data_IF_367060459650
#
_entry.id   IF_367060459650
#
_cell.length_a   1.000
_cell.length_b   1.000
_cell.length_c   1.000
_cell.angle_alpha   90.00
_cell.angle_beta   90.00
_cell.angle_gamma   90.00
#
_symmetry.space_group_name_H-M   'P 1'
#
loop_
_entity.id
_entity.type
_entity.pdbx_description
1 polymer ?
#
# COMPACT_ATOMS: atom_id res chain seq x y z
N UNK A 1 -19.51 52.68 3.63
CA UNK A 1 -18.91 52.91 2.29
C UNK A 1 -19.25 52.34 1.13
N UNK A 2 -20.43 53.22 0.17
CA UNK A 2 -20.04 53.69 -1.28
C UNK A 2 -19.26 53.04 -2.12
N UNK A 3 -19.28 52.64 -3.22
CA UNK A 3 -20.17 53.69 -4.09
C UNK A 3 -20.62 52.96 -5.44
N UNK A 4 -21.36 53.42 -6.00
CA UNK A 4 -21.38 54.09 -7.74
C UNK A 4 -21.82 52.58 -8.89
N UNK A 5 -23.04 52.35 -9.31
CA UNK A 5 -23.55 51.25 -10.17
C UNK A 5 -23.87 52.96 -11.11
N UNK A 6 -22.50 53.14 -12.34
CA UNK A 6 -24.01 54.08 -13.55
C UNK A 6 -23.25 53.43 -14.65
N UNK A 7 -23.59 53.26 -15.63
CA UNK A 7 -23.61 53.26 -17.17
C UNK A 7 -22.53 53.04 -18.36
N UNK A 8 -23.21 51.92 -18.83
CA UNK A 8 -23.31 52.13 -20.71
C UNK A 8 -23.39 51.24 -21.16
N UNK A 9 -24.77 51.53 -21.87
CA UNK A 9 -25.53 50.95 -23.29
C UNK A 9 -25.54 52.48 -24.20
N UNK A 10 -24.82 52.49 -24.60
CA UNK A 10 -25.05 53.17 -26.41
C UNK A 10 -24.61 52.81 -27.22
N UNK A 11 -25.33 52.32 -28.17
CA UNK A 11 -25.01 52.17 -29.68
C UNK A 11 -26.36 52.11 -30.08
N UNK A 12 -27.18 52.83 -30.48
CA UNK A 12 -27.43 53.75 -31.27
C UNK A 12 -28.12 52.73 -32.43
N UNK A 13 -29.61 53.14 -33.00
CA UNK A 13 -30.54 54.08 -33.47
C UNK A 13 -30.35 54.11 -34.76
N UNK A 14 -30.35 53.59 -35.56
CA UNK A 14 -31.60 54.21 -37.27
C UNK A 14 -33.00 52.90 -36.86
N UNK A 15 -34.12 53.11 -37.61
CA UNK A 15 -34.87 54.45 -37.80
C UNK A 15 -36.39 54.38 -37.33
N UNK A 16 -36.77 55.12 -36.28
CA UNK A 16 -37.96 54.50 -36.06
C UNK A 16 -38.77 55.89 -35.53
N UNK A 17 -38.47 56.78 -36.41
CA UNK A 17 -39.77 58.17 -36.36
C UNK A 17 -39.86 59.03 -37.47
N UNK A 18 -40.86 58.45 -38.39
CA UNK A 18 -41.12 59.79 -38.76
C UNK A 18 -42.78 60.00 -38.51
N UNK A 19 -43.10 60.14 -37.71
CA UNK A 19 -44.18 60.64 -37.30
C UNK A 19 -44.49 61.69 -36.77
N UNK A 20 -44.82 62.63 -37.83
CA UNK A 20 -45.18 64.19 -37.34
C UNK A 20 -44.81 65.04 -37.30
N UNK A 21 -44.51 65.99 -38.56
CA UNK A 21 -44.52 67.36 -39.00
C UNK A 21 -45.27 67.32 -40.20
N UNK A 22 -46.56 67.13 -40.87
CA UNK A 22 -47.17 67.45 -41.67
C UNK A 22 -48.59 67.97 -41.70
N UNK A 23 -48.93 69.60 -40.78
CA UNK A 23 -50.09 69.60 -40.39
C UNK A 23 -50.05 71.19 -40.84
N UNK A 24 -50.23 71.43 -42.46
CA UNK A 24 -50.85 72.37 -42.67
C UNK A 24 -51.26 72.15 -44.12
N UNK A 25 -52.38 72.81 -44.42
CA UNK A 25 -53.04 72.72 -45.82
C UNK A 25 -53.93 71.06 -46.35
N UNK A 26 -55.13 71.79 -46.09
CA UNK A 26 -56.07 70.61 -47.20
C UNK A 26 -56.52 71.39 -48.32
N UNK A 27 -54.99 71.05 -49.27
CA UNK A 27 -54.82 70.56 -50.55
C UNK A 27 -55.60 69.41 -51.08
N UNK A 28 -57.36 69.83 -51.67
CA UNK A 28 -57.96 68.89 -52.07
C UNK A 28 -57.40 68.63 -53.26
N UNK A 29 -56.62 67.51 -53.19
CA UNK A 29 -55.91 66.80 -54.60
C UNK A 29 -57.26 65.83 -54.46
N UNK A 30 -57.77 65.76 -56.00
CA UNK A 30 -58.84 65.53 -56.30
C UNK A 30 -58.33 63.50 -56.07
N UNK A 31 -59.64 63.26 -55.41
CA UNK A 31 -59.94 61.90 -55.04
C UNK A 31 -60.35 61.25 -56.75
N UNK A 32 -59.12 61.14 -57.23
CA UNK A 32 -59.07 60.21 -58.74
C UNK A 32 -59.22 58.88 -58.07
N UNK A 33 -60.47 58.41 -58.09
CA UNK A 33 -61.26 57.35 -57.80
C UNK A 33 -60.48 56.00 -58.73
N UNK A 34 -59.71 54.79 -57.85
CA UNK A 34 -58.71 54.22 -58.37
C UNK A 34 -60.37 53.11 -58.87
N UNK A 35 -60.77 52.96 -59.84
CA UNK A 35 -61.73 52.01 -60.51
C UNK A 35 -61.54 50.67 -59.39
N UNK A 36 -62.12 50.24 -58.74
CA UNK A 36 -62.10 48.67 -58.32
C UNK A 36 -61.15 47.59 -59.01
N UNK A 37 -61.31 48.05 -60.04
CA UNK A 37 -60.37 46.76 -61.06
C UNK A 37 -58.92 47.20 -61.35
N UNK A 38 -58.56 48.56 -60.60
CA UNK A 38 -57.07 48.82 -60.32
C UNK A 38 -56.19 48.27 -59.13
N UNK A 39 -57.35 48.06 -58.19
CA UNK A 39 -57.03 47.44 -56.76
C UNK A 39 -56.60 45.57 -57.34
N UNK A 40 -57.44 44.89 -57.88
CA UNK A 40 -57.43 43.47 -58.22
C UNK A 40 -56.51 43.48 -59.08
N UNK A 41 -56.02 43.83 -60.30
CA UNK A 41 -55.14 43.84 -61.34
C UNK A 41 -53.96 45.14 -60.39
N UNK A 42 -52.71 43.83 -59.87
CA UNK A 42 -51.33 44.78 -59.45
C UNK A 42 -50.69 45.53 -60.85
N UNK A 43 -50.30 46.74 -60.79
CA UNK A 43 -49.72 47.10 -61.94
C UNK A 43 -48.41 46.58 -62.40
N UNK A 44 -47.90 45.88 -63.49
CA UNK A 44 -46.84 45.32 -63.44
C UNK A 44 -45.50 45.70 -62.92
N UNK A 45 -45.56 47.52 -63.05
CA UNK A 45 -44.35 48.26 -62.24
C UNK A 45 -44.68 48.01 -60.77
N UNK A 46 -45.15 47.72 -60.19
CA UNK A 46 -44.82 47.40 -58.62
C UNK A 46 -44.51 45.97 -58.47
N UNK A 47 -44.94 45.19 -59.14
CA UNK A 47 -44.78 43.36 -59.16
C UNK A 47 -42.79 43.32 -59.06
N UNK A 48 -42.53 44.20 -60.06
CA UNK A 48 -41.01 44.10 -60.33
C UNK A 48 -40.00 44.31 -58.58
N UNK A 49 -40.42 45.33 -58.35
CA UNK A 49 -39.62 46.10 -56.87
C UNK A 49 -39.89 45.17 -56.06
N UNK A 50 -41.26 44.67 -55.35
CA UNK A 50 -41.78 43.40 -54.96
C UNK A 50 -41.00 42.49 -54.61
N UNK A 51 -40.66 41.77 -56.43
CA UNK A 51 -39.84 40.47 -56.43
C UNK A 51 -38.86 41.18 -56.24
N UNK A 52 -37.84 42.28 -56.76
CA UNK A 52 -36.89 41.91 -56.46
C UNK A 52 -36.44 42.08 -54.93
N UNK A 53 -37.10 42.65 -54.23
CA UNK A 53 -37.17 42.98 -52.60
C UNK A 53 -37.27 41.44 -51.81
N UNK A 54 -38.09 40.60 -52.61
CA UNK A 54 -38.72 39.24 -52.38
C UNK A 54 -37.14 38.20 -52.03
N UNK A 55 -36.79 38.48 -53.43
CA UNK A 55 -35.13 38.26 -53.92
C UNK A 55 -34.22 37.97 -53.51
N UNK A 56 -33.87 39.57 -53.02
CA UNK A 56 -32.90 40.10 -52.05
C UNK A 56 -33.08 39.38 -50.46
N UNK A 57 -34.31 39.66 -49.80
CA UNK A 57 -34.73 38.92 -48.88
C UNK A 57 -34.12 37.47 -48.55
N UNK A 58 -35.14 37.02 -49.86
CA UNK A 58 -34.95 35.21 -49.66
C UNK A 58 -33.33 34.48 -49.78
N UNK A 59 -31.90 35.48 -50.58
CA UNK A 59 -31.28 35.72 -50.85
C UNK A 59 -30.30 35.69 -49.43
N UNK A 60 -31.06 36.45 -48.87
CA UNK A 60 -30.12 36.95 -47.11
C UNK A 60 -30.81 35.78 -46.58
N UNK A 61 -31.99 35.34 -46.60
CA UNK A 61 -32.12 34.14 -45.92
C UNK A 61 -31.57 32.66 -45.85
N UNK A 62 -31.39 32.39 -47.47
CA UNK A 62 -30.92 31.07 -47.56
C UNK A 62 -29.83 31.17 -47.88
N UNK A 63 -28.96 32.35 -46.78
CA UNK A 63 -27.41 32.21 -47.23
C UNK A 63 -26.75 32.39 -45.66
N UNK A 64 -28.28 32.79 -44.63
CA UNK A 64 -27.78 33.05 -43.47
C UNK A 64 -28.79 31.73 -42.94
N UNK A 65 -29.89 31.77 -42.62
CA UNK A 65 -31.19 30.96 -42.22
C UNK A 65 -30.17 29.60 -42.74
N UNK A 66 -29.64 28.71 -43.47
CA UNK A 66 -29.58 27.72 -43.93
C UNK A 66 -28.39 26.66 -43.38
N UNK A 67 -26.92 27.91 -43.38
CA UNK A 67 -25.64 26.90 -42.90
C UNK A 67 -26.31 27.18 -40.83
N UNK A 68 -27.22 28.28 -40.84
CA UNK A 68 -27.41 28.18 -39.27
C UNK A 68 -27.59 26.82 -38.76
N UNK A 69 -29.19 26.25 -39.70
CA UNK A 69 -29.68 25.29 -38.86
C UNK A 69 -29.08 24.16 -39.04
N UNK A 70 -28.18 23.63 -40.57
CA UNK A 70 -27.12 22.79 -40.64
C UNK A 70 -26.06 22.34 -39.44
N UNK A 71 -25.97 23.48 -39.53
CA UNK A 71 -24.56 23.89 -38.32
C UNK A 71 -25.41 22.97 -36.96
N UNK A 72 -26.26 23.90 -36.86
CA UNK A 72 -27.22 23.07 -35.49
C UNK A 72 -27.56 21.50 -35.38
N UNK A 73 -27.50 21.31 -36.28
CA UNK A 73 -28.10 19.60 -36.69
C UNK A 73 -26.51 18.81 -36.60
N UNK A 74 -25.55 19.27 -37.03
CA UNK A 74 -24.70 18.59 -37.56
C UNK A 74 -23.57 18.73 -36.05
N UNK A 75 -23.72 19.73 -35.16
CA UNK A 75 -23.50 19.88 -33.74
C UNK A 75 -24.00 18.89 -32.86
N UNK A 76 -25.13 19.15 -32.76
CA UNK A 76 -26.07 17.74 -32.28
C UNK A 76 -25.85 16.47 -32.76
N UNK A 77 -25.57 16.15 -34.03
CA UNK A 77 -24.79 14.71 -34.57
C UNK A 77 -23.63 14.76 -33.63
N UNK A 78 -22.42 15.25 -34.04
CA UNK A 78 -21.56 15.46 -33.81
C UNK A 78 -21.44 15.01 -31.94
N UNK A 79 -22.63 15.71 -31.37
CA UNK A 79 -22.01 15.63 -29.94
C UNK A 79 -22.75 14.08 -29.59
N UNK A 80 -23.65 13.84 -30.21
CA UNK A 80 -24.41 12.44 -30.11
C UNK A 80 -23.44 11.54 -30.23
N UNK A 81 -22.31 11.20 -30.94
CA UNK A 81 -21.71 10.74 -31.70
C UNK A 81 -20.53 10.74 -30.31
N UNK A 82 -19.95 11.38 -30.35
CA UNK A 82 -18.73 11.97 -29.38
C UNK A 82 -19.29 11.68 -27.80
N UNK A 83 -20.62 11.89 -27.37
CA UNK A 83 -21.31 10.95 -26.06
C UNK A 83 -21.23 9.73 -26.18
N UNK A 84 -21.57 9.13 -26.67
CA UNK A 84 -21.88 7.46 -27.66
C UNK A 84 -20.53 7.06 -27.43
N UNK A 85 -19.22 7.31 -28.38
CA UNK A 85 -18.26 7.22 -28.21
C UNK A 85 -17.54 6.92 -26.60
N UNK A 86 -17.25 7.90 -26.26
CA UNK A 86 -17.24 8.23 -24.88
C UNK A 86 -17.78 7.41 -23.88
N UNK A 87 -19.00 7.42 -23.90
CA UNK A 87 -19.55 5.95 -23.08
C UNK A 87 -18.95 4.70 -23.51
N UNK A 88 -19.13 4.52 -24.66
CA UNK A 88 -18.06 3.46 -24.67
C UNK A 88 -16.87 2.77 -24.50
N UNK A 89 -15.90 3.96 -24.72
CA UNK A 89 -14.45 4.10 -24.36
C UNK A 89 -14.67 3.90 -22.81
N UNK A 90 -15.21 4.47 -22.07
CA UNK A 90 -15.38 4.51 -20.69
C UNK A 90 -16.10 3.01 -19.81
N UNK A 91 -16.80 2.80 -20.72
CA UNK A 91 -17.27 0.86 -20.70
C UNK A 91 -16.29 0.13 -20.73
N UNK A 92 -15.49 0.04 -21.81
CA UNK A 92 -14.48 -0.55 -22.07
C UNK A 92 -13.36 -0.08 -21.23
N UNK A 93 -12.89 0.68 -20.61
CA UNK A 93 -11.79 1.02 -19.96
C UNK A 93 -12.23 0.35 -18.56
N UNK A 94 -13.71 0.62 -18.01
CA UNK A 94 -14.46 -0.14 -16.92
C UNK A 94 -14.44 -1.31 -16.69
N UNK A 95 -14.52 -2.35 -18.07
CA UNK A 95 -14.12 -3.23 -17.94
C UNK A 95 -12.73 -3.92 -18.04
N UNK A 96 -12.18 -3.14 -18.39
CA UNK A 96 -10.54 -3.62 -18.84
C UNK A 96 -10.04 -3.61 -17.64
N UNK A 97 -10.32 -2.35 -16.60
CA UNK A 97 -9.94 -2.45 -14.84
C UNK A 97 -10.23 -3.28 -14.18
N UNK A 98 -11.52 -3.60 -14.24
CA UNK A 98 -12.32 -4.66 -13.55
C UNK A 98 -11.74 -5.65 -13.84
N UNK A 99 -11.10 -6.36 -14.76
CA UNK A 99 -10.37 -7.46 -15.06
C UNK A 99 -8.94 -7.41 -14.66
N UNK A 100 -7.97 -6.48 -14.86
CA UNK A 100 -7.05 -6.09 -14.08
C UNK A 100 -7.31 -5.97 -12.08
N UNK A 101 -8.20 -5.68 -11.75
CA UNK A 101 -8.12 -6.05 -10.64
C UNK A 101 -8.07 -7.40 -10.13
N UNK A 102 -9.36 -8.00 -11.11
CA UNK A 102 -9.08 -9.22 -10.60
C UNK A 102 -7.88 -10.39 -10.71
N UNK A 103 -7.21 -10.29 -11.65
CA UNK A 103 -6.14 -11.01 -11.98
C UNK A 103 -5.03 -10.39 -10.97
N UNK A 104 -5.30 -9.00 -10.05
CA UNK A 104 -4.30 -8.72 -9.01
C UNK A 104 -4.71 -9.14 -8.35
N UNK A 105 -6.22 -9.34 -7.74
CA UNK A 105 -6.40 -10.34 -6.14
C UNK A 105 -6.20 -11.94 -6.71
N UNK A 106 -6.04 -12.58 -7.40
CA UNK A 106 -5.86 -13.77 -7.90
C UNK A 106 -4.76 -13.78 -7.61
N UNK A 107 -3.27 -12.88 -8.07
CA UNK A 107 -1.76 -12.41 -7.89
C UNK A 107 -1.80 -12.43 -6.45
N UNK A 108 -2.52 -11.42 -5.42
CA UNK A 108 -2.21 -10.97 -4.19
C UNK A 108 -2.42 -12.28 -3.01
N UNK A 109 -3.09 -13.50 -3.81
CA UNK A 109 -3.56 -14.45 -2.64
C UNK A 109 -2.93 -15.71 -3.25
N UNK A 110 -2.25 -15.36 -4.27
CA UNK A 110 -1.45 -16.73 -5.10
C UNK A 110 -0.16 -16.43 -4.21
N UNK A 111 0.33 -14.80 -3.96
CA UNK A 111 1.72 -14.38 -3.24
C UNK A 111 1.20 -14.62 -1.69
N UNK A 112 0.23 -14.43 -1.13
CA UNK A 112 -0.30 -14.71 0.47
C UNK A 112 -0.13 -16.27 0.85
N UNK A 113 -0.68 -17.22 -0.49
CA UNK A 113 -0.55 -18.33 0.04
C UNK A 113 0.64 -18.80 -0.01
N UNK A 114 1.85 -18.48 -1.10
CA UNK A 114 3.48 -18.73 -1.45
C UNK A 114 4.11 -18.01 0.12
N UNK A 115 3.96 -16.71 1.00
CA UNK A 115 4.47 -16.55 1.70
C UNK A 115 3.84 -17.13 3.41
N UNK A 116 2.67 -17.45 3.07
CA UNK A 116 2.33 -18.43 4.09
C UNK A 116 2.87 -19.92 4.12
N UNK A 117 3.20 -20.30 3.36
CA UNK A 117 4.21 -22.07 2.83
C UNK A 117 5.55 -21.65 3.13
N UNK A 118 6.25 -20.54 2.20
CA UNK A 118 7.15 -20.45 2.63
C UNK A 118 7.84 -20.09 4.33
N UNK A 119 6.87 -19.54 5.21
CA UNK A 119 6.63 -18.93 6.51
C UNK A 119 6.69 -20.66 7.25
N UNK A 120 5.76 -21.61 7.24
CA UNK A 120 5.67 -22.68 7.60
C UNK A 120 6.60 -23.27 7.39
N UNK A 121 7.37 -23.44 5.95
CA UNK A 121 8.63 -24.26 6.04
C UNK A 121 10.09 -23.66 6.33
N UNK A 122 10.31 -22.80 7.28
CA UNK A 122 11.01 -21.06 7.41
C UNK A 122 10.69 -22.34 9.18
N UNK A 123 9.56 -22.11 9.46
CA UNK A 123 9.28 -22.27 10.91
C UNK A 123 9.38 -23.66 11.08
N UNK A 124 9.18 -24.55 10.70
CA UNK A 124 9.79 -25.86 10.71
C UNK A 124 11.12 -26.36 10.58
N UNK A 125 12.10 -25.44 9.39
CA UNK A 125 13.14 -25.73 9.92
C UNK A 125 13.51 -25.42 10.80
N UNK A 126 13.77 -23.90 11.56
CA UNK A 126 14.37 -23.37 12.67
C UNK A 126 13.44 -24.40 13.86
N UNK A 127 12.48 -24.75 13.65
CA UNK A 127 12.15 -25.96 14.91
C UNK A 127 12.72 -26.78 15.11
N UNK A 128 13.08 -27.20 13.70
CA UNK A 128 14.12 -28.38 13.79
C UNK A 128 15.38 -28.35 14.30
N UNK A 129 16.20 -27.13 13.91
CA UNK A 129 17.29 -26.67 14.49
C UNK A 129 17.41 -26.46 16.02
N UNK A 130 16.19 -25.52 16.32
CA UNK A 130 16.40 -25.38 17.93
C UNK A 130 16.40 -26.35 18.52
N UNK A 131 15.60 -27.70 17.76
CA UNK A 131 15.39 -29.45 18.89
C UNK A 131 16.84 -29.75 18.76
N UNK A 132 17.82 -29.89 17.53
CA UNK A 132 18.71 -30.61 17.29
C UNK A 132 19.66 -29.69 18.08
N UNK A 133 19.60 -28.42 18.33
CA UNK A 133 20.87 -27.80 19.05
C UNK A 133 20.78 -28.13 20.82
N UNK A 134 19.13 -28.22 21.10
CA UNK A 134 18.90 -28.17 22.24
C UNK A 134 19.18 -29.67 22.65
N UNK A 135 18.96 -30.97 21.96
CA UNK A 135 19.15 -32.10 22.22
C UNK A 135 21.19 -32.22 22.55
N UNK A 136 21.86 -31.56 21.14
CA UNK A 136 23.21 -31.28 21.63
C UNK A 136 23.34 -30.74 22.81
N UNK A 137 22.87 -29.65 23.18
CA UNK A 137 23.36 -28.71 24.34
C UNK A 137 23.30 -29.69 25.85
N UNK A 138 21.69 -30.60 25.51
CA UNK A 138 21.60 -31.52 26.68
C UNK A 138 22.47 -32.80 26.69
N UNK A 139 22.99 -33.08 25.60
CA UNK A 139 23.88 -34.07 25.80
C UNK A 139 25.37 -33.84 25.97
N UNK A 140 26.03 -32.76 26.06
CA UNK A 140 27.17 -31.75 25.94
C UNK A 140 26.83 -31.37 27.80
N UNK A 141 25.68 -30.79 28.34
CA UNK A 141 25.91 -31.14 30.10
C UNK A 141 25.95 -32.60 30.89
N UNK A 142 25.15 -33.42 30.44
CA UNK A 142 25.20 -34.44 30.65
C UNK A 142 26.85 -35.15 30.89
N UNK A 143 27.49 -34.54 29.04
CA UNK A 143 28.94 -35.25 29.31
C UNK A 143 29.65 -34.17 30.19
N UNK A 144 29.24 -33.30 30.51
CA UNK A 144 30.18 -32.24 31.39
C UNK A 144 29.73 -32.97 32.99
N UNK A 145 28.71 -33.28 33.20
CA UNK A 145 28.21 -33.23 34.32
C UNK A 145 28.88 -34.94 35.10
N UNK A 146 28.69 -35.82 33.76
CA UNK A 146 29.61 -36.94 34.38
C UNK A 146 31.01 -36.82 34.32
N UNK A 147 31.69 -35.55 33.73
CA UNK A 147 33.18 -35.59 33.83
C UNK A 147 33.11 -35.33 35.55
N UNK A 148 32.34 -34.53 35.26
CA UNK A 148 32.14 -33.84 36.67
C UNK A 148 32.10 -34.48 38.32
N UNK A 149 31.09 -35.15 38.23
CA UNK A 149 31.15 -36.65 39.27
C UNK A 149 32.14 -37.22 39.10
N UNK A 150 32.76 -37.84 38.21
CA UNK A 150 34.19 -38.85 38.20
C UNK A 150 35.24 -37.61 38.83
N UNK A 151 35.55 -36.65 38.40
CA UNK A 151 36.46 -36.03 39.18
C UNK A 151 36.30 -35.89 40.60
N UNK A 152 34.85 -35.67 40.88
CA UNK A 152 34.18 -35.19 42.36
C UNK A 152 34.62 -36.70 43.16
N UNK A 153 34.10 -37.65 42.64
CA UNK A 153 34.32 -39.20 43.13
C UNK A 153 36.02 -39.80 43.11
N UNK A 154 36.91 -39.01 42.59
CA UNK A 154 38.16 -39.27 43.05
C UNK A 154 38.70 -38.41 44.01
N UNK A 155 37.99 -36.74 44.20
CA UNK A 155 38.33 -36.12 45.18
C UNK A 155 37.88 -36.67 46.54
N UNK A 156 36.51 -37.23 46.45
CA UNK A 156 36.24 -38.24 47.67
C UNK A 156 37.02 -39.04 47.88
N UNK A 157 37.49 -39.90 47.35
CA UNK A 157 38.13 -41.50 47.34
C UNK A 157 39.72 -40.76 48.26
N UNK A 158 40.42 -39.65 47.62
CA UNK A 158 41.40 -39.37 48.26
C UNK A 158 41.08 -38.84 49.52
N UNK A 159 40.28 -38.04 49.92
CA UNK A 159 40.10 -37.35 51.27
C UNK A 159 39.34 -38.31 52.19
N UNK A 160 38.33 -39.92 51.17
CA UNK A 160 38.61 -40.90 52.70
C UNK A 160 39.74 -41.42 52.66
N UNK A 161 40.54 -41.58 51.76
CA UNK A 161 41.96 -42.16 51.92
C UNK A 161 42.97 -41.84 53.31
N UNK A 162 43.09 -40.77 52.93
CA UNK A 162 43.76 -39.58 54.20
C UNK A 162 43.10 -39.95 55.43
N UNK A 163 41.35 -39.01 55.43
CA UNK A 163 40.96 -39.69 57.04
C UNK A 163 41.54 -40.90 57.47
N UNK A 164 40.96 -42.31 56.78
CA UNK A 164 41.04 -43.52 57.02
C UNK A 164 42.67 -43.56 57.67
N UNK A 165 43.69 -43.12 57.02
CA UNK A 165 45.21 -42.94 57.32
C UNK A 165 45.01 -42.07 58.98
N UNK A 166 44.95 -40.90 58.95
CA UNK A 166 44.96 -40.31 60.04
C UNK A 166 44.07 -40.68 61.34
N UNK A 167 42.87 -41.11 60.65
CA UNK A 167 42.33 -42.69 62.16
C UNK A 167 43.25 -43.63 62.13
N UNK A 168 43.85 -44.61 61.50
CA UNK A 168 44.53 -45.91 61.88
C UNK A 168 45.85 -45.24 62.49
N UNK A 169 46.41 -44.08 62.53
CA UNK A 169 47.60 -43.58 63.24
C UNK A 169 47.22 -42.94 64.74
N UNK A 170 46.03 -42.38 64.79
CA UNK A 170 45.21 -42.08 65.91
C UNK A 170 45.07 -43.56 66.78
N UNK A 171 44.71 -44.37 66.03
CA UNK A 171 44.56 -46.10 66.81
C UNK A 171 45.46 -46.19 67.15
N UNK A 172 46.93 -46.53 66.38
CA UNK A 172 47.52 -47.00 66.47
C UNK A 172 48.67 -46.40 67.88
N UNK A 173 48.93 -44.97 67.77
CA UNK A 173 49.39 -43.99 68.71
C UNK A 173 48.69 -44.04 70.59
N UNK A 174 47.16 -44.38 70.16
CA UNK A 174 46.38 -45.30 71.27
C UNK A 174 46.59 -45.91 72.04
N UNK A 175 47.16 -47.13 71.01
CA UNK A 175 47.62 -48.52 71.56
C UNK A 175 48.80 -48.39 72.08
N UNK A 176 50.11 -47.98 71.76
CA UNK A 176 51.57 -47.55 71.95
C UNK A 176 51.34 -47.01 73.01
N UNK A 177 50.25 -46.12 73.40
CA UNK A 177 49.99 -44.89 74.40
C UNK A 177 49.80 -45.51 75.97
N UNK A 178 48.60 -46.87 75.62
CA UNK A 178 48.33 -47.75 76.47
C UNK A 178 48.24 -48.90 77.39
N UNK A 179 49.42 -49.56 76.42
CA UNK A 179 49.21 -50.69 77.30
C UNK A 179 50.82 -50.96 76.86
N UNK A 180 52.32 -50.22 76.73
CA UNK A 180 52.95 -51.24 76.54
C UNK A 180 53.73 -51.58 78.04
N UNK A 181 54.33 -52.77 78.02
CA UNK A 181 54.60 -53.60 79.01
C UNK A 181 56.06 -53.28 78.96
N UNK A 182 57.09 -53.50 80.39
CA UNK A 182 58.41 -53.34 79.84
C UNK A 182 59.11 -54.15 78.85
N UNK A 183 58.63 -55.45 78.99
CA UNK A 183 58.99 -56.61 78.01
C UNK A 183 58.82 -56.38 76.37
N UNK A 184 57.63 -55.82 76.71
CA UNK A 184 57.27 -55.42 74.74
C UNK A 184 58.26 -54.18 74.46
N UNK A 185 58.60 -52.95 74.56
CA UNK A 185 59.19 -52.30 74.59
C UNK A 185 60.95 -52.71 74.15
N UNK A 186 61.27 -53.35 75.34
CA UNK A 186 62.46 -54.70 75.14
C UNK A 186 62.34 -55.14 73.78
N UNK A 187 61.82 -55.83 73.54
CA UNK A 187 61.41 -56.76 72.17
C UNK A 187 62.11 -55.66 71.10
N UNK A 188 60.83 -54.45 71.13
CA UNK A 188 60.65 -53.37 70.16
C UNK A 188 62.12 -53.07 69.76
N UNK A 189 62.67 -52.59 70.88
CA UNK A 189 64.11 -52.11 70.52
C UNK A 189 64.84 -53.07 70.33
N UNK A 190 65.02 -54.51 70.49
CA UNK A 190 65.56 -55.12 69.87
C UNK A 190 65.45 -56.29 68.46
N UNK A 191 64.32 -55.63 68.28
CA UNK A 191 63.85 -55.71 66.75
C UNK A 191 64.39 -54.71 65.58
N UNK A 192 64.69 -53.31 66.31
CA UNK A 192 64.89 -52.50 65.66
C UNK A 192 66.70 -52.44 65.64
N UNK A 193 66.84 -52.94 66.52
CA UNK A 193 68.98 -53.28 66.52
C UNK A 193 68.85 -54.27 65.39
N UNK A 194 68.10 -55.45 65.37
CA UNK A 194 68.35 -55.93 64.51
C UNK A 194 68.01 -55.91 63.10
N UNK A 195 66.70 -55.06 62.63
CA UNK A 195 66.84 -54.74 61.52
C UNK A 195 67.76 -53.68 60.56
N UNK A 196 68.25 -52.71 61.73
CA UNK A 196 69.36 -51.59 61.51
C UNK A 196 70.59 -52.04 61.24
N UNK A 197 70.82 -53.62 61.61
CA UNK A 197 71.90 -54.14 62.08
C UNK A 197 72.34 -55.20 60.82
N UNK A 198 70.74 -55.48 60.43
CA UNK A 198 70.76 -56.14 59.42
C UNK A 198 71.97 -55.39 58.33
N UNK A 199 73.00 -55.81 57.39
CA UNK A 199 73.84 -55.18 56.56
C UNK A 199 72.69 -54.95 55.52
N UNK A 200 73.22 -53.93 54.62
CA UNK A 200 72.58 -53.61 53.56
C UNK A 200 73.05 -54.61 52.05
N UNK A 201 72.04 -55.63 51.99
CA UNK A 201 72.19 -56.14 50.36
C UNK A 201 71.41 -55.45 49.93
N UNK A 202 71.55 -54.61 48.59
CA UNK A 202 71.39 -54.13 47.75
C UNK A 202 70.00 -53.54 47.21
#
# INVERSE_FOLDING_TARGET
>A
MNRNMKGSARIAAVAGLMLGTVLSLPTVALADSPSGADLLLPKPAEFIPALIAFLVIWFIMAKFAWPSILGMMEKRQQKIQDDLDSAEKSKAEAAAEAQSYEDKLVEANRKAEEIISQAKKEAEEERSQILAKAQHEASDIIAKAHGAVDSERRKATIELSNSVVDLSVEIASKIIGNDLTEDQQRRLAEKYLAEVSAPDEH
#
